data_IF_226344511985
#
_entry.id   IF_226344511985
#
_cell.length_a   1.000
_cell.length_b   1.000
_cell.length_c   1.000
_cell.angle_alpha   90.00
_cell.angle_beta   90.00
_cell.angle_gamma   90.00
#
_symmetry.space_group_name_H-M   'P 1'
#
loop_
_entity.id
_entity.type
_entity.pdbx_description
1 polymer ?
#
# COMPACT_ATOMS: atom_id res chain seq x y z
N UNK A 1 34.92 -56.70 -36.39
CA UNK A 1 35.86 -57.29 -35.12
C UNK A 1 35.21 -56.38 -34.00
N UNK A 2 34.67 -56.70 -32.92
CA UNK A 2 35.11 -57.20 -31.65
C UNK A 2 36.62 -56.47 -31.17
N UNK A 3 36.02 -55.61 -30.21
CA UNK A 3 36.43 -55.96 -28.43
C UNK A 3 37.40 -55.37 -28.15
N UNK A 4 37.72 -55.03 -26.82
CA UNK A 4 36.97 -55.13 -25.53
C UNK A 4 37.27 -54.15 -24.61
N UNK A 5 36.44 -53.17 -23.54
CA UNK A 5 36.99 -53.19 -22.12
C UNK A 5 38.39 -53.50 -21.39
N UNK A 6 38.64 -52.05 -20.51
CA UNK A 6 39.08 -52.24 -19.30
C UNK A 6 38.33 -51.24 -18.26
N UNK A 7 37.95 -51.84 -17.25
CA UNK A 7 37.54 -51.32 -16.11
C UNK A 7 38.46 -50.84 -15.09
N UNK A 8 38.59 -49.87 -14.36
CA UNK A 8 39.63 -49.62 -13.24
C UNK A 8 38.10 -49.32 -12.46
N UNK A 9 38.10 -49.98 -11.02
CA UNK A 9 37.27 -49.76 -9.74
C UNK A 9 38.20 -48.54 -9.19
N UNK A 10 37.68 -47.84 -8.35
CA UNK A 10 38.14 -47.19 -7.17
C UNK A 10 37.15 -46.65 -6.17
N UNK A 11 36.88 -47.57 -5.19
CA UNK A 11 35.95 -47.23 -4.21
C UNK A 11 36.28 -46.54 -2.53
N UNK A 12 35.21 -45.54 -2.21
CA UNK A 12 35.57 -44.73 -1.02
C UNK A 12 35.55 -43.59 -0.66
N UNK A 13 34.48 -42.58 -0.41
CA UNK A 13 34.40 -42.42 0.77
C UNK A 13 32.85 -41.54 0.37
N UNK A 14 31.38 -42.64 1.15
CA UNK A 14 30.61 -41.37 1.23
C UNK A 14 30.49 -41.27 2.96
N UNK A 15 31.32 -39.34 3.34
CA UNK A 15 30.70 -38.69 4.01
C UNK A 15 29.47 -38.54 4.39
N UNK A 16 28.51 -39.21 5.35
CA UNK A 16 27.05 -39.10 5.56
C UNK A 16 27.14 -37.97 6.28
N UNK A 17 26.97 -36.48 5.97
CA UNK A 17 26.23 -35.10 7.19
C UNK A 17 24.79 -35.56 6.70
N UNK A 18 24.50 -35.96 7.69
CA UNK A 18 23.01 -35.89 8.09
C UNK A 18 22.41 -34.45 8.43
N UNK A 19 21.39 -33.96 7.89
CA UNK A 19 20.74 -32.71 7.53
C UNK A 19 19.25 -33.79 7.90
N UNK A 20 19.44 -33.51 9.69
CA UNK A 20 17.97 -33.62 10.19
C UNK A 20 17.48 -32.48 9.83
N UNK A 21 16.13 -33.16 8.65
CA UNK A 21 15.22 -32.25 8.45
C UNK A 21 13.94 -31.61 9.68
N UNK A 22 14.33 -31.45 10.69
CA UNK A 22 13.44 -30.70 11.89
C UNK A 22 12.75 -29.83 10.61
N UNK A 23 11.54 -30.69 9.90
CA UNK A 23 10.08 -30.03 9.89
C UNK A 23 9.59 -28.85 11.25
N UNK A 24 9.88 -27.72 11.04
CA UNK A 24 8.76 -27.07 11.66
C UNK A 24 7.48 -27.19 11.54
N UNK A 25 6.88 -27.45 12.77
CA UNK A 25 5.17 -27.64 12.28
C UNK A 25 5.19 -26.30 11.96
N UNK A 26 4.56 -25.96 10.46
CA UNK A 26 3.65 -24.55 10.12
C UNK A 26 2.34 -25.12 11.03
N UNK A 27 2.21 -23.70 12.18
CA UNK A 27 1.19 -23.09 12.71
C UNK A 27 0.22 -23.47 11.46
N UNK A 28 -0.63 -24.37 12.04
CA UNK A 28 -2.18 -23.98 11.30
C UNK A 28 -2.96 -22.63 11.34
N UNK A 29 -3.29 -21.74 10.53
CA UNK A 29 -3.99 -20.54 10.47
C UNK A 29 -5.35 -20.81 11.57
N UNK A 30 -5.09 -19.63 12.39
CA UNK A 30 -6.12 -19.79 13.28
C UNK A 30 -7.47 -19.93 12.72
N UNK A 31 -8.78 -20.80 13.34
CA UNK A 31 -9.87 -21.11 12.30
C UNK A 31 -10.29 -19.54 12.02
N UNK A 32 -10.92 -18.98 11.40
CA UNK A 32 -11.87 -17.87 10.29
C UNK A 32 -12.94 -17.35 11.55
N UNK A 33 -12.46 -16.44 11.88
CA UNK A 33 -13.38 -15.83 13.16
C UNK A 33 -14.60 -15.60 11.96
N UNK A 34 -15.93 -16.33 12.79
CA UNK A 34 -17.41 -16.20 12.09
C UNK A 34 -17.63 -14.80 11.93
N UNK A 35 -18.50 -14.70 10.95
CA UNK A 35 -19.13 -13.06 10.51
C UNK A 35 -19.67 -12.30 11.16
N UNK A 36 -18.95 -11.03 11.23
CA UNK A 36 -18.95 -10.36 12.07
C UNK A 36 -20.56 -9.98 12.78
N UNK A 37 -21.37 -10.03 13.06
CA UNK A 37 -22.82 -10.09 14.17
C UNK A 37 -23.24 -8.19 13.96
N UNK A 38 -23.71 -8.52 12.65
CA UNK A 38 -24.85 -7.41 12.55
C UNK A 38 -25.99 -7.11 13.84
N UNK A 39 -25.71 -6.51 14.80
CA UNK A 39 -26.62 -6.72 15.72
C UNK A 39 -26.42 -6.12 17.19
N UNK A 40 -25.21 -5.54 17.45
CA UNK A 40 -24.60 -4.86 18.79
C UNK A 40 -23.86 -3.55 18.30
N UNK A 41 -24.52 -2.30 18.88
CA UNK A 41 -23.88 -0.95 18.42
C UNK A 41 -22.16 -0.82 19.45
N UNK A 42 -21.17 -1.86 18.21
CA UNK A 42 -19.87 -1.71 18.71
C UNK A 42 -19.29 -0.63 17.93
N UNK A 43 -18.63 0.27 18.51
CA UNK A 43 -17.46 1.62 18.24
C UNK A 43 -17.25 1.12 17.27
N UNK A 44 -17.25 2.12 16.02
CA UNK A 44 -16.15 2.00 15.24
C UNK A 44 -14.83 2.12 15.74
N UNK A 45 -14.63 3.55 16.60
CA UNK A 45 -13.36 3.56 17.15
C UNK A 45 -12.80 2.49 18.61
N UNK A 46 -13.84 1.35 18.81
CA UNK A 46 -13.48 0.42 19.73
C UNK A 46 -13.12 -0.73 19.28
N UNK A 47 -12.91 -0.69 17.63
CA UNK A 47 -12.49 -1.73 16.73
C UNK A 47 -11.09 -1.78 16.54
N UNK A 48 -10.37 -0.22 16.24
CA UNK A 48 -8.93 -0.15 16.62
C UNK A 48 -8.44 -0.62 17.68
N UNK A 49 -7.61 -1.72 17.42
CA UNK A 49 -6.45 -2.34 18.59
C UNK A 49 -5.41 -2.37 17.77
N UNK A 50 -4.04 -2.43 18.57
CA UNK A 50 -4.38 -1.77 19.66
C UNK A 50 -3.84 -0.19 20.10
N UNK A 51 -3.82 0.32 18.71
CA UNK A 51 -3.90 1.92 18.69
C UNK A 51 -4.97 2.75 18.20
N UNK A 52 -5.59 3.55 18.98
CA UNK A 52 -7.24 4.02 18.98
C UNK A 52 -6.84 5.37 17.74
N UNK A 53 -7.92 5.78 16.76
CA UNK A 53 -7.42 6.77 16.20
C UNK A 53 -7.58 8.06 16.53
N UNK A 54 -6.96 9.14 16.49
CA UNK A 54 -6.20 10.47 16.89
C UNK A 54 -7.51 11.03 17.27
N UNK A 55 -8.91 10.67 16.54
CA UNK A 55 -10.13 11.46 16.98
C UNK A 55 -10.98 10.32 17.10
N UNK A 56 -12.07 10.16 17.83
CA UNK A 56 -12.93 9.09 17.63
C UNK A 56 -13.96 8.76 16.02
N UNK A 57 -14.01 8.03 15.47
CA UNK A 57 -14.66 7.76 14.45
C UNK A 57 -16.02 7.75 14.53
N UNK A 58 -17.22 8.68 13.92
CA UNK A 58 -18.19 8.52 13.69
C UNK A 58 -19.21 6.98 13.84
N UNK A 59 -20.10 7.01 14.90
CA UNK A 59 -21.17 5.88 14.41
C UNK A 59 -21.91 5.41 13.21
N UNK A 60 -22.23 4.35 12.88
CA UNK A 60 -23.14 4.54 12.05
C UNK A 60 -24.80 4.55 12.44
N UNK A 61 -25.65 5.39 11.88
CA UNK A 61 -27.01 4.83 12.51
C UNK A 61 -27.52 3.57 12.04
N UNK A 62 -28.57 2.65 12.71
CA UNK A 62 -29.19 1.56 12.08
C UNK A 62 -29.54 1.95 10.58
N UNK A 63 -29.58 0.48 10.25
CA UNK A 63 -29.80 0.60 8.67
C UNK A 63 -31.17 0.18 8.69
N UNK A 64 -32.31 0.74 8.03
CA UNK A 64 -33.84 -0.08 8.16
C UNK A 64 -34.61 -0.12 6.55
N UNK A 65 -34.02 -0.51 5.47
CA UNK A 65 -34.35 -1.06 4.49
C UNK A 65 -33.31 -1.82 3.70
N UNK A 66 -33.46 -3.00 3.01
CA UNK A 66 -32.12 -3.92 2.30
C UNK A 66 -32.78 -3.70 0.98
N UNK A 67 -32.07 -4.31 -0.43
CA UNK A 67 -31.95 -3.57 -1.46
C UNK A 67 -31.07 -4.97 -2.14
N UNK A 68 -31.66 -6.07 -2.53
CA UNK A 68 -30.58 -7.14 -3.62
C UNK A 68 -30.40 -6.93 -4.92
N UNK A 69 -28.60 -6.52 -5.17
CA UNK A 69 -28.93 -5.82 -7.07
C UNK A 69 -29.25 -6.86 -7.24
N UNK A 70 -30.02 -6.97 -8.85
CA UNK A 70 -30.27 -7.48 -9.52
C UNK A 70 -28.67 -7.58 -10.48
N UNK A 71 -29.06 -8.64 -11.22
CA UNK A 71 -27.74 -9.54 -11.54
C UNK A 71 -28.61 -9.96 -13.86
N UNK A 72 -27.58 -9.58 -14.72
CA UNK A 72 -27.74 -10.57 -15.19
C UNK A 72 -26.81 -12.30 -15.35
N UNK A 73 -25.87 -11.99 -14.55
CA UNK A 73 -25.25 -13.36 -14.34
C UNK A 73 -24.08 -14.06 -15.65
N UNK A 74 -24.26 -13.39 -16.32
CA UNK A 74 -23.60 -13.74 -17.90
C UNK A 74 -22.48 -12.78 -18.32
N UNK A 75 -21.95 -12.01 -17.72
CA UNK A 75 -20.88 -11.29 -18.02
C UNK A 75 -21.32 -9.78 -18.80
N UNK A 76 -22.37 -9.57 -18.69
CA UNK A 76 -23.62 -8.50 -19.31
C UNK A 76 -23.15 -7.09 -18.01
N UNK A 77 -22.86 -5.89 -18.50
CA UNK A 77 -23.11 -4.73 -17.55
C UNK A 77 -24.45 -4.42 -16.63
N UNK A 78 -24.09 -4.98 -15.45
CA UNK A 78 -25.01 -4.84 -14.27
C UNK A 78 -25.15 -3.30 -13.92
N UNK A 79 -23.61 -2.55 -14.03
CA UNK A 79 -23.81 -1.05 -13.39
C UNK A 79 -25.51 -0.33 -13.20
N UNK A 80 -26.01 -0.77 -14.07
CA UNK A 80 -27.65 0.41 -14.34
C UNK A 80 -28.05 -0.70 -12.61
N UNK A 81 -27.96 -1.84 -12.59
CA UNK A 81 -28.76 -2.13 -11.46
C UNK A 81 -28.18 -2.01 -10.29
N UNK A 82 -26.93 -1.92 -9.90
CA UNK A 82 -26.13 -1.47 -8.94
C UNK A 82 -26.33 -0.10 -8.32
N UNK A 83 -26.27 0.91 -9.38
CA UNK A 83 -26.74 1.80 -9.33
C UNK A 83 -28.12 2.62 -8.97
N UNK A 84 -29.15 1.57 -9.67
CA UNK A 84 -30.79 1.38 -9.06
C UNK A 84 -30.46 0.78 -7.66
N UNK A 85 -29.82 -0.16 -7.12
CA UNK A 85 -30.34 -0.69 -5.96
C UNK A 85 -29.58 0.56 -4.69
N UNK A 86 -28.62 1.34 -5.13
CA UNK A 86 -27.74 2.01 -4.21
C UNK A 86 -28.84 3.28 -3.65
N UNK A 87 -29.42 3.94 -5.44
CA UNK A 87 -30.43 5.10 -4.85
C UNK A 87 -31.77 4.29 -4.39
N UNK A 88 -32.39 3.30 -4.53
CA UNK A 88 -33.12 2.63 -3.38
C UNK A 88 -32.77 2.91 -2.56
N UNK A 89 -31.74 2.81 -1.54
CA UNK A 89 -31.28 2.20 -0.62
C UNK A 89 -30.84 3.37 0.24
N UNK A 90 -30.67 4.00 -1.10
CA UNK A 90 -29.41 5.62 -0.35
C UNK A 90 -30.43 6.00 1.50
N UNK A 91 -29.48 6.57 2.16
CA UNK A 91 -30.02 7.25 3.41
C UNK A 91 -30.66 6.50 4.29
N UNK A 92 -29.90 5.19 4.80
CA UNK A 92 -29.95 4.64 5.77
C UNK A 92 -30.53 2.96 5.45
N UNK A 93 -29.91 2.71 4.24
CA UNK A 93 -30.26 1.16 3.51
C UNK A 93 -29.19 0.97 3.71
N UNK A 94 -29.60 -0.76 3.17
CA UNK A 94 -27.93 -1.76 2.96
C UNK A 94 -28.35 -2.46 1.53
N UNK A 95 -27.59 -2.22 0.88
CA UNK A 95 -27.19 -3.17 -0.97
C UNK A 95 -26.71 -4.61 -0.51
N UNK A 96 -27.50 -5.14 -1.21
CA UNK A 96 -27.11 -7.04 -0.50
C UNK A 96 -26.13 -6.94 -2.49
N UNK A 97 -24.92 -7.34 -2.36
CA UNK A 97 -24.45 -7.98 -3.56
C UNK A 97 -24.65 -10.11 -3.30
N UNK A 98 -25.34 -10.75 -3.36
CA UNK A 98 -25.77 -12.01 -2.79
C UNK A 98 -24.05 -13.22 -3.60
N UNK A 99 -24.18 -13.97 -2.53
CA UNK A 99 -22.83 -14.86 -2.65
C UNK A 99 -22.62 -15.52 -3.70
N UNK A 100 -23.85 -16.47 -4.03
CA UNK A 100 -23.75 -17.19 -5.36
C UNK A 100 -23.91 -16.24 -6.67
N UNK A 101 -23.74 -14.88 -6.95
CA UNK A 101 -23.99 -14.02 -7.49
C UNK A 101 -22.23 -13.99 -7.90
N UNK A 102 -22.37 -13.54 -9.49
CA UNK A 102 -21.18 -12.75 -10.39
C UNK A 102 -22.23 -11.41 -10.83
N UNK A 103 -21.39 -10.09 -10.80
CA UNK A 103 -21.75 -8.98 -11.35
C UNK A 103 -20.15 -8.11 -12.17
N UNK A 104 -21.22 -7.80 -13.21
CA UNK A 104 -20.12 -6.92 -14.16
C UNK A 104 -20.64 -5.78 -13.77
N UNK A 105 -18.82 -5.07 -13.97
CA UNK A 105 -19.14 -3.02 -14.15
C UNK A 105 -18.29 -3.29 -15.55
N UNK A 106 -19.49 -2.69 -16.39
CA UNK A 106 -19.17 -2.10 -17.61
C UNK A 106 -18.95 -0.75 -18.06
N UNK A 107 -19.73 -0.03 -16.93
CA UNK A 107 -20.03 1.24 -16.92
C UNK A 107 -18.92 2.16 -15.91
N UNK A 108 -18.74 3.26 -16.07
CA UNK A 108 -18.17 4.46 -14.90
C UNK A 108 -19.49 4.57 -13.80
N UNK A 109 -19.22 4.62 -12.50
CA UNK A 109 -19.98 4.72 -11.69
C UNK A 109 -19.24 5.64 -10.70
N UNK A 110 -20.07 6.62 -10.92
CA UNK A 110 -20.36 8.04 -9.71
C UNK A 110 -21.33 7.74 -8.83
N UNK A 111 -20.67 7.06 -7.59
CA UNK A 111 -21.48 6.84 -6.06
C UNK A 111 -21.04 8.27 -5.09
N UNK A 112 -20.73 9.60 -5.51
CA UNK A 112 -20.28 10.49 -4.52
C UNK A 112 -21.62 10.91 -3.85
N UNK A 113 -22.66 10.64 -3.70
CA UNK A 113 -24.28 10.82 -3.61
C UNK A 113 -24.63 9.68 -2.18
N UNK A 114 -23.79 8.83 -2.12
CA UNK A 114 -23.89 8.32 -1.06
C UNK A 114 -24.62 9.14 0.47
N UNK A 115 -25.02 8.13 1.08
CA UNK A 115 -25.69 9.02 2.87
C UNK A 115 -25.83 7.82 3.79
N UNK A 116 -25.59 6.79 4.87
CA UNK A 116 -25.84 6.44 5.61
C UNK A 116 -26.29 4.57 4.71
N UNK A 117 -25.27 4.70 4.25
CA UNK A 117 -25.72 2.86 3.56
C UNK A 117 -24.33 2.62 3.98
N UNK A 118 -25.03 0.74 3.15
CA UNK A 118 -24.00 -0.12 3.68
C UNK A 118 -24.39 -1.08 2.48
N UNK A 119 -22.83 -1.74 1.65
CA UNK A 119 -23.02 -2.16 0.83
C UNK A 119 -22.37 -3.90 1.28
N UNK A 120 -23.24 -4.56 1.35
CA UNK A 120 -23.40 -5.67 1.86
C UNK A 120 -22.53 -6.80 0.56
N UNK A 121 -21.46 -7.05 0.21
CA UNK A 121 -20.50 -7.45 -0.88
C UNK A 121 -20.39 -8.48 -0.22
N UNK A 122 -21.23 -9.93 -0.95
CA UNK A 122 -20.78 -11.38 -0.65
C UNK A 122 -20.28 -11.74 -2.23
N UNK A 123 -20.66 -11.54 -3.03
CA UNK A 123 -20.42 -12.03 -4.59
C UNK A 123 -19.27 -11.38 -4.98
N UNK A 124 -19.50 -11.94 -6.44
CA UNK A 124 -18.03 -11.58 -7.08
C UNK A 124 -18.30 -10.47 -8.06
N UNK A 125 -17.51 -8.89 -7.99
CA UNK A 125 -17.57 -7.78 -8.81
C UNK A 125 -16.45 -8.32 -9.34
N UNK A 126 -16.52 -7.32 -10.94
CA UNK A 126 -15.66 -8.11 -12.15
C UNK A 126 -15.45 -7.01 -12.80
N UNK A 127 -14.88 -6.21 -12.76
CA UNK A 127 -14.43 -4.92 -14.17
C UNK A 127 -14.76 -5.82 -15.45
N UNK A 128 -14.87 -4.76 -16.24
CA UNK A 128 -14.90 -5.01 -18.04
C UNK A 128 -13.08 -4.99 -18.36
N UNK A 129 -12.64 -5.36 -18.95
CA UNK A 129 -11.08 -5.50 -19.69
C UNK A 129 -11.47 -4.11 -21.55
N UNK A 130 -12.59 -3.75 -21.23
CA UNK A 130 -13.03 -2.65 -22.35
C UNK A 130 -11.77 -1.40 -22.50
N UNK A 131 -10.81 -1.70 -22.72
CA UNK A 131 -9.48 -0.52 -22.17
C UNK A 131 -10.04 0.97 -22.90
N UNK A 132 -10.51 0.70 -24.25
CA UNK A 132 -11.18 2.05 -24.95
C UNK A 132 -12.22 2.53 -24.45
N UNK A 133 -12.92 1.59 -23.80
CA UNK A 133 -14.21 2.73 -22.94
C UNK A 133 -13.82 3.16 -22.11
N UNK A 134 -12.95 2.42 -20.65
CA UNK A 134 -12.20 3.13 -19.91
C UNK A 134 -11.62 4.23 -19.96
N UNK A 135 -10.38 4.22 -20.92
CA UNK A 135 -9.48 5.44 -21.15
C UNK A 135 -10.39 6.82 -21.38
N UNK A 136 -11.64 6.23 -22.29
CA UNK A 136 -12.72 7.68 -22.27
C UNK A 136 -13.61 7.90 -21.31
N UNK A 137 -13.70 7.08 -20.27
CA UNK A 137 -15.22 7.11 -19.05
C UNK A 137 -14.11 7.24 -18.00
N UNK A 138 -13.69 6.51 -18.05
CA UNK A 138 -12.80 6.47 -16.20
C UNK A 138 -12.51 7.58 -15.46
N UNK A 139 -13.00 8.11 -14.37
CA UNK A 139 -13.00 9.44 -13.70
C UNK A 139 -11.79 10.09 -13.18
N UNK A 140 -11.00 10.51 -14.32
CA UNK A 140 -10.08 11.66 -14.22
C UNK A 140 -9.96 12.17 -12.63
N UNK A 141 -8.17 12.40 -12.51
CA UNK A 141 -8.03 12.95 -10.99
C UNK A 141 -6.81 13.36 -11.77
N UNK A 142 -6.68 15.01 -11.31
CA UNK A 142 -6.08 15.70 -11.38
C UNK A 142 -4.69 15.59 -10.71
N UNK A 143 -4.44 14.72 -9.53
CA UNK A 143 -3.72 14.12 -8.43
C UNK A 143 -2.45 12.84 -9.81
N UNK A 144 -1.28 13.35 -9.91
CA UNK A 144 -0.58 12.20 -11.13
C UNK A 144 -1.78 11.62 -12.17
N UNK A 145 -2.21 12.66 -12.83
CA UNK A 145 -2.84 12.01 -13.69
C UNK A 145 -4.04 11.07 -14.28
N UNK A 146 -4.01 10.55 -12.30
CA UNK A 146 -4.40 9.12 -12.50
C UNK A 146 -5.98 8.90 -12.92
N UNK A 147 -6.83 7.86 -13.17
CA UNK A 147 -8.39 7.31 -13.23
C UNK A 147 -8.51 6.36 -12.42
N UNK A 148 -9.47 6.20 -11.97
CA UNK A 148 -10.87 5.66 -11.20
C UNK A 148 -11.67 4.63 -11.92
N UNK A 149 -11.80 3.68 -11.69
CA UNK A 149 -13.35 3.07 -12.01
C UNK A 149 -14.68 3.39 -11.58
N UNK A 150 -14.54 4.03 -10.60
CA UNK A 150 -15.53 4.69 -9.88
C UNK A 150 -15.55 4.96 -9.29
N UNK A 151 -16.01 6.51 -8.39
CA UNK A 151 -15.76 7.18 -7.18
C UNK A 151 -16.96 7.03 -6.23
N UNK A 152 -16.52 6.35 -5.19
CA UNK A 152 -17.03 5.67 -3.35
C UNK A 152 -16.48 6.85 -2.65
N UNK A 153 -18.03 7.65 -2.38
CA UNK A 153 -18.00 9.18 -1.87
C UNK A 153 -18.95 9.22 -0.61
N UNK A 154 -19.28 10.74 -0.56
CA UNK A 154 -20.06 11.12 0.89
C UNK A 154 -20.35 10.91 2.34
N UNK A 155 -21.60 10.46 2.95
CA UNK A 155 -21.50 10.49 4.20
C UNK A 155 -21.70 8.80 4.92
N UNK A 156 -21.06 8.34 5.74
CA UNK A 156 -21.54 7.24 6.27
C UNK A 156 -21.73 6.11 5.57
N UNK A 157 -20.84 5.62 4.49
CA UNK A 157 -20.95 4.29 4.10
C UNK A 157 -20.03 3.31 4.28
N UNK A 158 -20.71 2.11 4.29
CA UNK A 158 -19.72 1.31 4.78
C UNK A 158 -19.57 -0.17 3.77
N UNK A 159 -18.74 -0.78 3.45
CA UNK A 159 -18.39 -1.77 2.57
C UNK A 159 -18.18 -2.96 3.42
N UNK A 160 -18.25 -4.40 3.33
CA UNK A 160 -18.28 -5.73 3.61
C UNK A 160 -18.60 -6.63 2.98
N UNK A 161 -18.48 -7.81 3.75
CA UNK A 161 -19.09 -8.84 3.19
C UNK A 161 -18.38 -10.15 2.84
N UNK A 162 -17.08 -10.22 2.70
CA UNK A 162 -16.11 -10.95 1.98
C UNK A 162 -16.11 -11.73 0.86
N UNK A 163 -16.92 -10.67 0.02
CA UNK A 163 -16.87 -10.65 -1.28
C UNK A 163 -15.79 -10.25 -2.24
N UNK A 164 -15.89 -10.59 -3.44
CA UNK A 164 -14.37 -10.16 -4.02
C UNK A 164 -14.90 -8.69 -4.81
N UNK A 165 -13.67 -7.70 -5.32
CA UNK A 165 -14.55 -6.92 -6.17
C UNK A 165 -12.78 -7.38 -7.36
N UNK A 166 -12.81 -7.93 -8.49
CA UNK A 166 -11.79 -7.74 -9.54
C UNK A 166 -11.67 -6.84 -10.97
N UNK A 167 -10.74 -6.09 -10.48
CA UNK A 167 -10.19 -5.12 -11.55
C UNK A 167 -9.99 -5.66 -12.32
N UNK A 168 -9.57 -6.63 -12.90
CA UNK A 168 -9.13 -7.56 -14.67
C UNK A 168 -8.15 -6.74 -15.11
N UNK A 169 -7.08 -6.46 -14.17
CA UNK A 169 -5.73 -6.15 -14.51
C UNK A 169 -4.61 -6.14 -15.14
N UNK A 170 -4.99 -7.70 -15.64
CA UNK A 170 -3.94 -8.21 -16.96
C UNK A 170 -3.67 -7.66 -18.27
N UNK A 171 -4.96 -7.09 -18.87
CA UNK A 171 -4.75 -6.66 -20.05
C UNK A 171 -4.07 -4.89 -19.85
N UNK A 172 -4.40 -4.32 -18.65
CA UNK A 172 -3.92 -3.29 -18.33
C UNK A 172 -2.77 -3.47 -17.96
N UNK A 173 -1.91 -4.40 -17.54
CA UNK A 173 -0.10 -5.13 -17.29
C UNK A 173 0.39 -4.89 -18.27
N UNK A 174 -0.35 -5.33 -19.30
CA UNK A 174 0.27 -5.97 -20.88
C UNK A 174 0.11 -4.35 -21.91
N UNK A 175 -0.77 -3.62 -21.61
CA UNK A 175 -0.87 -2.15 -22.33
C UNK A 175 0.84 -1.01 -21.91
N UNK A 176 0.57 -0.99 -20.50
CA UNK A 176 1.45 -0.22 -19.72
C UNK A 176 3.10 -0.63 -20.23
N UNK A 177 3.13 -1.89 -20.46
CA UNK A 177 4.37 -2.58 -20.89
C UNK A 177 5.01 -2.00 -22.16
N UNK A 178 3.84 -1.29 -22.90
CA UNK A 178 4.27 -1.35 -24.61
C UNK A 178 3.84 0.59 -24.42
N UNK A 179 2.94 0.89 -23.58
CA UNK A 179 2.99 2.81 -23.90
C UNK A 179 2.52 2.93 -21.73
N UNK A 180 3.67 3.07 -21.44
CA UNK A 180 3.99 4.06 -20.09
C UNK A 180 3.37 5.15 -19.61
N UNK A 181 2.53 5.52 -20.68
CA UNK A 181 1.47 6.98 -20.50
C UNK A 181 0.06 6.54 -20.59
N UNK A 182 -0.11 5.18 -20.68
CA UNK A 182 -1.80 4.69 -20.32
C UNK A 182 -2.37 4.71 -19.69
N UNK A 183 -3.21 5.49 -18.68
CA UNK A 183 -3.93 6.19 -17.90
C UNK A 183 -4.80 4.69 -17.44
N UNK A 184 -4.22 3.95 -16.48
CA UNK A 184 -4.85 2.74 -15.77
C UNK A 184 -6.06 2.99 -15.03
N UNK A 185 -7.25 2.86 -14.85
CA UNK A 185 -7.98 2.97 -13.82
C UNK A 185 -7.71 2.05 -12.39
N UNK A 186 -7.69 2.66 -11.03
CA UNK A 186 -7.18 2.71 -10.00
C UNK A 186 -8.53 1.89 -9.51
N UNK A 187 -8.53 0.59 -8.69
CA UNK A 187 -9.67 -0.38 -8.14
C UNK A 187 -10.92 0.35 -7.84
N UNK A 188 -10.52 0.90 -6.11
CA UNK A 188 -11.28 2.04 -5.68
C UNK A 188 -10.76 3.26 -5.01
N UNK A 189 -11.86 4.19 -5.92
CA UNK A 189 -11.90 5.20 -5.72
C UNK A 189 -12.43 6.02 -4.75
N UNK A 190 -11.86 6.22 -3.56
CA UNK A 190 -12.91 6.43 -2.48
C UNK A 190 -12.40 8.29 -2.34
N UNK A 191 -13.52 8.99 -2.55
CA UNK A 191 -13.16 10.28 -3.12
C UNK A 191 -14.42 11.08 -2.45
N UNK A 192 -14.35 12.06 -1.20
CA UNK A 192 -14.95 13.00 -0.36
C UNK A 192 -15.81 12.19 0.58
N UNK A 193 -15.34 11.10 1.20
CA UNK A 193 -16.26 9.94 1.91
C UNK A 193 -15.63 10.44 3.24
N UNK A 194 -16.48 10.44 4.35
CA UNK A 194 -16.79 11.01 5.44
C UNK A 194 -17.47 9.77 6.07
N UNK A 195 -16.48 9.43 7.19
CA UNK A 195 -16.93 8.19 7.74
C UNK A 195 -17.14 7.25 7.46
N UNK A 196 -16.70 6.24 7.52
CA UNK A 196 -17.19 4.57 7.11
C UNK A 196 -15.98 3.73 7.60
N UNK A 197 -16.84 2.18 7.11
CA UNK A 197 -15.90 0.97 7.58
C UNK A 197 -15.52 0.11 6.41
N UNK A 198 -14.44 -0.15 5.51
CA UNK A 198 -14.52 -1.01 4.26
C UNK A 198 -13.64 -1.84 4.73
N UNK A 199 -13.88 -3.24 4.16
CA UNK A 199 -13.53 -4.52 5.04
C UNK A 199 -14.73 -4.87 6.10
N UNK A 200 -14.56 -6.49 6.34
CA UNK A 200 -13.58 -7.14 5.54
C UNK A 200 -13.92 -7.70 3.91
N UNK A 201 -13.21 -7.55 2.76
CA UNK A 201 -13.36 -7.64 1.60
C UNK A 201 -12.08 -8.50 0.78
N UNK A 202 -12.11 -9.01 -0.25
CA UNK A 202 -11.09 -9.11 -1.05
C UNK A 202 -10.72 -8.66 -2.42
N UNK A 203 -10.00 -7.72 -2.53
CA UNK A 203 -9.60 -6.95 -3.91
C UNK A 203 -8.42 -8.01 -4.85
N UNK A 204 -9.02 -7.93 -5.82
CA UNK A 204 -8.05 -8.45 -6.87
C UNK A 204 -8.13 -7.97 -7.72
N UNK A 205 -6.28 -7.67 -8.50
CA UNK A 205 -5.82 -7.87 -10.25
C UNK A 205 -6.28 -6.05 -10.15
N UNK A 206 -6.07 -5.09 -9.66
CA UNK A 206 -6.21 -3.86 -9.98
C UNK A 206 -4.90 -3.17 -10.95
N UNK A 207 -5.69 -1.97 -11.87
CA UNK A 207 -5.00 -2.11 -13.10
C UNK A 207 -3.46 -1.20 -12.66
N UNK A 208 -3.91 -0.56 -11.30
CA UNK A 208 -2.64 0.24 -10.88
C UNK A 208 -3.59 0.28 -9.06
N UNK A 209 -3.36 1.42 -8.25
CA UNK A 209 -3.64 1.42 -7.20
C UNK A 209 -4.72 0.98 -7.10
N UNK A 210 -4.96 0.10 -5.69
CA UNK A 210 -6.22 -0.86 -5.57
C UNK A 210 -6.87 0.20 -4.40
N UNK A 211 -6.26 1.26 -4.21
CA UNK A 211 -6.79 2.02 -3.10
C UNK A 211 -6.55 3.97 -3.74
N UNK A 212 -7.55 5.08 -3.95
CA UNK A 212 -7.16 6.25 -3.94
C UNK A 212 -8.17 6.73 -3.16
N UNK A 213 -7.57 7.05 -1.26
CA UNK A 213 -8.67 7.94 -0.76
C UNK A 213 -8.25 9.30 -0.92
N UNK A 214 -8.94 10.16 -1.51
CA UNK A 214 -8.76 11.67 -1.98
C UNK A 214 -9.97 12.36 -0.80
N UNK A 215 -9.49 13.27 -0.12
CA UNK A 215 -10.88 14.70 0.16
C UNK A 215 -11.65 13.89 1.21
N UNK A 216 -10.98 12.86 1.70
CA UNK A 216 -11.66 11.60 2.92
C UNK A 216 -11.37 11.88 4.62
N UNK A 217 -12.39 11.54 4.70
CA UNK A 217 -11.60 11.81 6.90
C UNK A 217 -12.74 10.62 7.31
N UNK A 218 -12.44 10.69 8.39
CA UNK A 218 -12.73 9.58 9.38
C UNK A 218 -13.01 8.06 9.17
N UNK A 219 -12.11 7.60 8.35
CA UNK A 219 -12.38 6.12 7.90
C UNK A 219 -11.85 4.98 8.12
N UNK A 220 -12.20 3.70 8.41
CA UNK A 220 -11.54 2.05 9.04
C UNK A 220 -11.31 1.87 7.65
N UNK A 221 -10.70 1.01 7.63
CA UNK A 221 -9.65 0.27 6.93
C UNK A 221 -9.88 -1.23 7.42
N UNK A 222 -10.51 -2.22 7.50
CA UNK A 222 -10.29 -3.42 8.49
C UNK A 222 -10.78 -4.43 8.24
N UNK A 223 -9.26 -5.63 7.83
CA UNK A 223 -9.49 -7.21 7.59
C UNK A 223 -9.89 -6.88 5.74
N UNK A 224 -8.62 -6.15 5.28
CA UNK A 224 -8.39 -6.34 3.71
C UNK A 224 -7.82 -6.59 2.92
N UNK A 225 -8.31 -7.96 2.12
CA UNK A 225 -7.14 -8.96 1.41
C UNK A 225 -6.97 -8.50 -0.33
N UNK A 226 -6.01 -7.87 -0.04
CA UNK A 226 -5.44 -7.29 -1.62
C UNK A 226 -4.71 -8.15 -2.26
N UNK A 227 -4.53 -8.77 -3.79
CA UNK A 227 -3.77 -9.78 -4.13
C UNK A 227 -3.72 -9.56 -5.86
N UNK A 228 -2.87 -9.81 -6.73
CA UNK A 228 -3.11 -9.70 -7.76
C UNK A 228 -1.62 -10.02 -8.77
N UNK A 229 -1.34 -10.45 -8.86
CA UNK A 229 0.17 -10.29 -9.72
C UNK A 229 -0.55 -10.88 -11.18
N UNK A 230 -0.06 -10.60 -11.90
CA UNK A 230 0.66 -10.51 -13.72
C UNK A 230 0.40 -12.53 -13.72
N UNK A 231 -0.06 -12.63 -14.71
CA UNK A 231 -0.17 -14.15 -15.25
C UNK A 231 0.60 -14.70 -16.06
N UNK A 232 1.47 -13.76 -16.79
CA UNK A 232 2.93 -13.43 -17.80
C UNK A 232 3.90 -13.03 -16.85
N UNK A 233 5.01 -12.85 -17.84
CA UNK A 233 6.68 -12.21 -17.20
C UNK A 233 6.55 -10.92 -17.17
N UNK A 234 5.57 -9.89 -17.41
CA UNK A 234 5.21 -8.69 -17.14
C UNK A 234 4.78 -8.44 -15.73
N UNK A 235 5.47 -7.25 -14.74
CA UNK A 235 4.83 -6.87 -14.00
C UNK A 235 3.68 -6.15 -13.31
N UNK A 236 3.25 -6.76 -12.67
CA UNK A 236 1.84 -5.68 -11.95
C UNK A 236 2.32 -4.53 -12.07
N UNK A 237 2.77 -3.47 -11.99
CA UNK A 237 3.64 -2.14 -11.98
C UNK A 237 2.28 -0.97 -10.92
N UNK A 238 2.82 -0.24 -10.62
CA UNK A 238 1.77 0.10 -9.55
C UNK A 238 0.52 0.16 -8.48
N UNK A 239 0.98 -1.39 -8.37
CA UNK A 239 -0.38 -1.71 -7.86
C UNK A 239 -0.17 -1.30 -6.06
N UNK A 240 0.04 -0.14 -5.44
CA UNK A 240 -0.24 0.35 -4.81
C UNK A 240 -1.32 -0.28 -3.76
N UNK A 241 -1.23 -0.44 -2.31
CA UNK A 241 -2.63 -0.94 -1.48
C UNK A 241 -3.23 0.10 -1.11
N UNK A 242 -2.77 1.46 -0.57
CA UNK A 242 -3.55 2.42 -0.25
C UNK A 242 -2.66 4.14 -0.51
N UNK A 243 -3.05 4.53 -1.47
CA UNK A 243 -2.66 6.10 -1.40
C UNK A 243 -3.52 7.11 -0.67
N UNK A 244 -2.83 7.51 0.16
CA UNK A 244 -3.75 8.42 1.19
C UNK A 244 -3.52 9.83 0.16
N UNK A 245 -4.81 10.56 0.13
CA UNK A 245 -4.50 11.92 -0.42
C UNK A 245 -5.17 13.17 -0.01
N UNK A 246 -4.73 14.10 0.71
CA UNK A 246 -5.55 15.32 1.28
C UNK A 246 -6.52 15.07 2.00
N UNK A 247 -6.27 14.01 3.44
CA UNK A 247 -7.50 12.89 3.82
C UNK A 247 -6.90 12.65 5.16
N UNK A 248 -7.77 12.48 6.14
CA UNK A 248 -7.39 12.93 7.83
C UNK A 248 -8.18 11.98 8.64
N UNK A 249 -7.90 11.74 9.49
CA UNK A 249 -8.20 10.57 10.94
C UNK A 249 -8.75 9.25 10.21
N UNK A 250 -7.38 8.85 9.60
CA UNK A 250 -7.50 7.21 9.03
C UNK A 250 -7.26 6.15 9.87
N UNK A 251 -7.34 5.27 9.76
CA UNK A 251 -7.44 3.91 10.04
C UNK A 251 -6.94 2.63 9.32
N UNK A 252 -5.99 1.63 8.50
CA UNK A 252 -5.50 1.14 8.34
C UNK A 252 -4.89 -0.27 9.18
N UNK A 253 -5.38 -1.35 9.15
CA UNK A 253 -5.59 -2.53 9.69
C UNK A 253 -6.11 -3.71 9.63
N UNK A 254 -5.39 -4.53 10.02
CA UNK A 254 -5.00 -5.88 10.11
C UNK A 254 -5.46 -6.35 8.87
N UNK A 255 -5.10 -6.03 7.93
CA UNK A 255 -4.81 -6.79 6.62
C UNK A 255 -3.79 -6.99 6.01
N UNK A 256 -3.88 -8.11 4.54
CA UNK A 256 -2.62 -8.74 4.16
C UNK A 256 -3.03 -8.30 2.68
N UNK A 257 -1.45 -7.74 1.97
CA UNK A 257 -1.54 -7.34 0.79
C UNK A 257 0.12 -7.95 0.33
N UNK A 258 -0.44 -8.25 -0.88
CA UNK A 258 0.12 -9.02 -1.91
C UNK A 258 0.15 -8.23 -3.39
N UNK A 259 1.17 -7.21 -3.33
CA UNK A 259 0.93 -6.33 -4.39
C UNK A 259 2.93 -6.04 -5.03
N UNK A 260 2.76 -5.19 -6.36
CA UNK A 260 3.97 -4.80 -6.85
C UNK A 260 4.33 -3.49 -6.38
N UNK A 261 4.05 -2.47 -5.93
CA UNK A 261 4.37 -1.16 -5.15
C UNK A 261 4.20 -0.99 -3.77
N UNK A 262 3.84 0.41 -3.32
CA UNK A 262 3.92 0.92 -1.92
C UNK A 262 2.81 -0.26 -1.25
N UNK A 263 2.74 -0.41 0.18
CA UNK A 263 1.68 -1.21 0.74
C UNK A 263 1.00 -0.27 1.54
N UNK A 264 1.62 1.00 1.54
CA UNK A 264 0.79 2.13 2.39
C UNK A 264 1.69 3.15 1.35
N UNK A 265 0.99 4.56 1.40
CA UNK A 265 1.55 6.11 0.53
C UNK A 265 1.21 6.74 1.03
N UNK A 266 1.74 7.71 1.51
CA UNK A 266 0.85 9.12 2.34
C UNK A 266 1.51 10.11 1.22
N UNK A 267 0.11 10.18 0.81
CA UNK A 267 0.31 11.67 -0.32
C UNK A 267 0.45 12.96 -0.01
N UNK A 268 0.21 14.21 -0.85
CA UNK A 268 0.64 15.60 0.05
C UNK A 268 -0.86 15.67 0.61
N UNK A 269 -0.55 16.39 1.80
CA UNK A 269 -1.66 16.82 2.40
C UNK A 269 -2.44 15.66 3.13
N UNK A 270 -1.67 14.69 4.03
CA UNK A 270 -2.05 13.50 4.59
C UNK A 270 -2.39 13.79 6.15
N UNK A 271 -2.92 13.65 6.52
CA UNK A 271 -2.63 13.58 8.38
C UNK A 271 -3.39 12.98 9.17
N UNK A 272 -2.88 12.41 10.95
CA UNK A 272 -3.47 11.64 11.58
C UNK A 272 -3.63 10.22 11.12
N UNK A 273 -2.73 9.49 10.62
CA UNK A 273 -2.93 8.34 10.16
C UNK A 273 -2.43 7.30 10.95
N UNK A 274 -3.35 6.23 11.43
CA UNK A 274 -2.74 4.88 11.72
C UNK A 274 -2.69 3.83 10.98
N UNK A 275 -1.52 2.86 10.85
CA UNK A 275 -1.09 2.05 10.07
C UNK A 275 -0.94 0.68 11.29
N UNK A 276 -1.81 -0.43 11.32
CA UNK A 276 -1.27 -1.45 12.39
C UNK A 276 -1.97 -2.89 11.84
N UNK A 277 -0.85 -3.82 12.27
CA UNK A 277 -1.02 -5.53 11.95
C UNK A 277 -1.18 -5.73 10.51
N UNK A 278 -0.24 -4.66 9.72
CA UNK A 278 -0.50 -5.33 8.36
C UNK A 278 0.85 -6.27 7.78
N UNK A 279 0.73 -7.43 7.10
CA UNK A 279 1.22 -8.45 6.55
C UNK A 279 1.31 -8.01 4.68
N UNK A 280 2.33 -7.30 4.42
CA UNK A 280 2.95 -7.23 2.88
C UNK A 280 4.04 -7.81 1.93
N UNK A 281 3.60 -8.32 1.43
CA UNK A 281 4.91 -9.05 0.32
C UNK A 281 4.41 -8.57 -1.18
N UNK A 282 6.14 -8.55 -1.48
CA UNK A 282 5.95 -8.12 -2.70
C UNK A 282 6.17 -6.35 -2.95
N UNK A 283 6.39 -5.83 -1.96
CA UNK A 283 6.06 -4.23 -1.81
C UNK A 283 7.16 -3.24 -2.27
N UNK A 284 6.94 -2.19 -2.12
CA UNK A 284 7.42 -0.75 -2.19
C UNK A 284 7.86 -0.14 -0.58
N UNK A 285 6.94 -0.86 0.46
CA UNK A 285 7.27 -0.27 2.15
C UNK A 285 6.08 0.36 1.95
N UNK A 286 5.94 1.05 3.51
CA UNK A 286 5.13 2.02 4.05
C UNK A 286 5.39 3.32 4.03
N UNK A 287 5.37 3.64 3.05
CA UNK A 287 6.26 4.72 2.38
C UNK A 287 5.25 6.27 2.79
N UNK A 288 5.94 7.39 3.15
CA UNK A 288 5.97 8.87 2.88
C UNK A 288 6.40 9.54 1.77
N UNK A 289 5.11 9.87 1.06
CA UNK A 289 5.12 10.43 -0.46
C UNK A 289 5.42 9.69 -1.42
N UNK A 290 5.72 10.19 -2.83
CA UNK A 290 6.75 11.16 -2.97
C UNK A 290 5.98 12.53 -2.55
N UNK A 291 6.84 13.50 -2.30
CA UNK A 291 6.44 15.23 -1.62
C UNK A 291 7.48 15.87 -2.18
N UNK A 292 7.18 17.02 -2.29
CA UNK A 292 7.66 18.39 -3.17
C UNK A 292 7.99 17.90 -4.61
N UNK A 293 6.84 16.61 -5.24
CA UNK A 293 6.31 17.04 -6.67
C UNK A 293 6.81 18.11 -7.33
N UNK A 294 5.84 19.03 -7.38
CA UNK A 294 5.18 20.13 -7.91
C UNK A 294 5.81 21.83 -7.54
N UNK A 295 6.61 22.11 -8.60
CA UNK A 295 6.73 23.10 -7.60
C UNK A 295 6.11 24.40 -8.05
N UNK A 296 5.64 25.34 -6.40
CA UNK A 296 4.57 26.05 -6.15
C UNK A 296 3.77 25.59 -5.00
N UNK A 297 3.76 24.10 -5.01
CA UNK A 297 2.97 23.19 -4.52
C UNK A 297 3.62 23.06 -2.54
N UNK A 298 2.82 22.81 -1.83
CA UNK A 298 2.67 23.02 -0.54
C UNK A 298 2.55 21.40 0.52
N UNK A 299 3.22 20.50 0.29
CA UNK A 299 2.88 19.15 0.38
C UNK A 299 3.28 18.59 2.31
N UNK A 300 2.56 18.88 2.65
CA UNK A 300 1.98 18.20 4.08
C UNK A 300 1.99 16.90 4.79
N UNK A 301 2.62 15.93 5.22
CA UNK A 301 2.03 14.95 5.79
C UNK A 301 2.66 15.25 7.45
N UNK A 302 1.55 14.72 8.57
CA UNK A 302 1.98 14.98 10.15
C UNK A 302 0.79 14.10 10.89
N UNK A 303 1.24 13.50 11.93
CA UNK A 303 0.89 12.76 12.62
C UNK A 303 0.59 11.47 12.14
N UNK A 304 1.37 10.55 11.29
CA UNK A 304 1.53 8.64 11.15
C UNK A 304 2.01 8.10 12.20
N UNK A 305 1.41 7.28 12.53
CA UNK A 305 1.66 6.06 13.41
C UNK A 305 1.55 4.70 12.61
N UNK A 306 2.55 4.02 12.41
CA UNK A 306 2.96 2.67 12.00
C UNK A 306 3.06 2.01 12.78
N UNK A 307 2.33 0.75 13.15
CA UNK A 307 2.67 -0.12 13.90
C UNK A 307 2.33 -1.52 13.41
N UNK A 308 3.37 -2.74 14.41
CA UNK A 308 3.45 -3.70 13.92
C UNK A 308 3.43 -4.53 12.46
N UNK A 309 4.42 -4.22 11.66
CA UNK A 309 4.10 -4.56 10.19
C UNK A 309 5.06 -5.53 9.87
N UNK A 310 4.56 -6.62 9.57
CA UNK A 310 5.24 -7.50 8.01
C UNK A 310 5.32 -7.61 7.05
N UNK A 311 6.91 -6.84 6.33
CA UNK A 311 7.15 -6.87 5.37
C UNK A 311 8.08 -7.80 4.64
N UNK A 312 7.87 -8.45 3.89
CA UNK A 312 8.28 -9.49 3.06
C UNK A 312 8.89 -8.95 1.31
N UNK A 313 9.95 -9.50 0.95
CA UNK A 313 10.26 -9.65 -0.25
C UNK A 313 10.01 -8.17 -1.07
N UNK A 314 10.62 -6.93 -0.62
CA UNK A 314 9.85 -5.70 -0.76
C UNK A 314 11.02 -4.85 -1.45
N UNK A 315 11.23 -4.12 -1.68
CA UNK A 315 12.21 -3.00 -2.08
C UNK A 315 12.43 -2.25 -0.47
N UNK A 316 11.25 -1.56 0.09
CA UNK A 316 11.67 -1.08 1.18
C UNK A 316 10.88 -1.29 2.08
N UNK A 317 11.24 -1.21 3.47
CA UNK A 317 10.34 -1.22 4.82
C UNK A 317 9.55 -0.22 5.50
N UNK A 318 10.21 0.67 6.13
CA UNK A 318 9.63 2.17 6.31
C UNK A 318 10.77 2.85 5.44
N UNK A 319 9.63 3.86 5.03
CA UNK A 319 9.98 4.76 3.82
C UNK A 319 9.45 6.12 3.78
N UNK A 320 10.66 7.28 3.51
CA UNK A 320 10.35 8.56 3.40
C UNK A 320 10.94 8.96 2.36
N UNK A 321 10.21 9.85 0.96
CA UNK A 321 11.11 10.21 -0.11
C UNK A 321 10.60 11.73 -0.45
N UNK A 322 11.21 12.22 -0.72
CA UNK A 322 10.89 13.48 -0.74
C UNK A 322 12.05 14.35 -2.01
N UNK A 323 11.35 15.10 -2.80
CA UNK A 323 11.99 15.30 -4.16
C UNK A 323 13.23 16.46 -3.49
N UNK A 324 13.63 16.90 -4.45
CA UNK A 324 15.02 17.64 -4.48
C UNK A 324 15.10 19.23 -4.60
N UNK A 325 15.35 19.93 -4.38
CA UNK A 325 14.81 21.94 -4.74
C UNK A 325 14.66 21.90 -6.52
N UNK A 326 15.52 20.95 -7.01
CA UNK A 326 15.21 21.26 -8.42
C UNK A 326 15.14 20.23 -9.41
N UNK A 327 14.14 20.15 -10.64
CA UNK A 327 13.57 19.27 -11.57
C UNK A 327 14.73 18.34 -11.45
N UNK A 328 14.12 17.11 -11.65
CA UNK A 328 14.23 15.70 -11.59
C UNK A 328 13.77 14.68 -12.03
N UNK A 329 13.95 13.61 -13.00
CA UNK A 329 13.11 12.45 -13.79
C UNK A 329 13.51 11.15 -12.86
N UNK A 330 12.67 10.64 -12.69
CA UNK A 330 12.63 8.76 -12.43
C UNK A 330 12.36 7.93 -13.79
N UNK A 331 11.14 8.67 -14.17
CA UNK A 331 10.97 8.24 -15.58
C UNK A 331 10.46 8.82 -16.63
N UNK A 332 9.43 8.75 -17.64
CA UNK A 332 9.00 9.55 -18.39
C UNK A 332 8.00 10.05 -17.89
N UNK A 333 7.11 9.44 -17.43
CA UNK A 333 5.75 9.49 -16.52
C UNK A 333 5.66 9.98 -14.97
N UNK A 334 7.27 9.83 -14.61
CA UNK A 334 7.23 9.98 -13.01
C UNK A 334 8.70 11.47 -12.59
N UNK A 335 8.05 12.61 -12.70
CA UNK A 335 9.40 13.70 -12.92
C UNK A 335 8.33 15.16 -11.99
N UNK A 336 9.47 15.26 -11.32
CA UNK A 336 9.43 16.67 -9.89
C UNK A 336 10.52 17.01 -9.60
N UNK A 337 10.18 18.00 -8.28
CA UNK A 337 11.19 18.86 -7.66
C UNK A 337 11.13 20.27 -7.67
N UNK A 338 11.11 20.96 -6.76
CA UNK A 338 10.87 22.13 -6.43
C UNK A 338 10.14 22.74 -5.20
N UNK A 339 9.27 21.99 -5.20
CA UNK A 339 7.52 21.43 -4.02
C UNK A 339 8.73 21.79 -2.90
N UNK A 340 7.62 22.73 -1.97
CA UNK A 340 7.81 22.92 -0.34
C UNK A 340 6.81 21.87 0.38
N UNK A 341 7.19 22.27 1.78
CA UNK A 341 6.58 21.73 2.58
C UNK A 341 6.99 20.87 4.14
N UNK A 342 6.21 19.85 4.59
CA UNK A 342 6.84 19.62 5.64
C UNK A 342 6.44 17.86 5.70
N UNK A 343 7.12 16.88 6.59
CA UNK A 343 6.98 15.50 7.18
C UNK A 343 7.26 15.51 8.32
N UNK A 344 6.15 15.70 9.53
CA UNK A 344 6.36 16.02 10.91
C UNK A 344 5.68 14.76 11.22
N UNK A 345 6.55 14.57 12.83
CA UNK A 345 5.98 13.19 13.64
C UNK A 345 5.42 12.07 13.20
N UNK A 346 6.51 11.02 12.33
CA UNK A 346 6.07 9.80 11.80
C UNK A 346 6.85 8.98 12.58
N UNK A 347 6.18 8.04 12.88
CA UNK A 347 6.57 6.88 14.32
C UNK A 347 6.42 5.60 13.32
N UNK A 348 7.59 4.59 13.13
CA UNK A 348 7.51 3.46 12.55
C UNK A 348 7.86 2.75 13.97
N UNK A 349 6.61 1.74 14.31
CA UNK A 349 6.88 1.22 15.84
C UNK A 349 6.63 -0.82 15.25
N UNK A 350 7.32 -1.53 15.55
CA UNK A 350 7.71 -2.40 15.48
C UNK A 350 7.84 -3.54 13.78
N UNK A 351 8.62 -3.48 13.11
CA UNK A 351 8.65 -4.03 11.95
C UNK A 351 9.34 -5.22 11.86
N UNK A 352 8.83 -6.67 11.26
CA UNK A 352 9.79 -7.70 10.98
C UNK A 352 9.54 -7.19 9.67
N UNK A 353 10.87 -7.51 9.30
CA UNK A 353 11.38 -7.77 8.03
C UNK A 353 12.22 -8.81 7.42
N UNK A 354 11.62 -9.45 6.20
CA UNK A 354 12.90 -10.41 5.87
C UNK A 354 12.60 -10.25 4.21
N UNK A 355 13.86 -10.16 3.42
CA UNK A 355 14.45 -10.03 2.05
C UNK A 355 14.01 -8.76 1.83
N UNK A 356 14.33 -8.06 2.26
CA UNK A 356 14.08 -6.36 2.08
C UNK A 356 14.97 -5.66 1.67
N UNK A 357 15.03 -4.81 0.67
CA UNK A 357 16.48 -4.12 0.03
C UNK A 357 16.85 -3.01 0.73
N UNK A 358 16.21 -2.22 1.23
CA UNK A 358 16.00 -1.24 2.21
C UNK A 358 15.04 -1.10 3.45
N UNK A 359 15.06 -1.67 4.58
CA UNK A 359 13.95 -1.97 5.65
C UNK A 359 13.75 -0.86 6.10
N UNK A 360 15.11 0.36 6.01
CA UNK A 360 14.94 1.64 6.35
C UNK A 360 15.45 2.88 5.00
N UNK A 361 14.50 3.82 4.88
CA UNK A 361 14.99 4.40 3.37
C UNK A 361 14.35 6.05 4.05
N UNK A 362 15.20 6.53 4.22
CA UNK A 362 14.47 8.35 4.23
C UNK A 362 15.62 8.65 3.15
N UNK A 363 15.24 9.77 1.81
CA UNK A 363 15.54 10.34 1.27
C UNK A 363 15.02 11.52 0.80
N UNK A 364 15.62 12.69 0.50
CA UNK A 364 15.72 13.78 -0.09
C UNK A 364 16.21 14.18 -1.36
N UNK A 365 16.60 13.20 -1.82
CA UNK A 365 17.12 13.16 -3.57
C UNK A 365 16.14 11.85 -4.32
N UNK A 366 15.15 12.06 -4.02
CA UNK A 366 14.06 11.33 -4.85
C UNK A 366 14.18 11.74 -6.28
N UNK A 367 14.36 10.60 -7.19
CA UNK A 367 14.82 11.11 -8.46
C UNK A 367 15.62 11.66 -9.35
N UNK A 368 17.02 11.85 -8.03
CA UNK A 368 18.12 12.68 -8.38
C UNK A 368 19.54 11.34 -7.81
N UNK A 369 20.03 10.29 -8.63
CA UNK A 369 21.02 9.96 -8.16
C UNK A 369 22.27 10.91 -7.94
N UNK A 370 22.58 11.40 -8.85
CA UNK A 370 23.45 12.58 -8.42
C UNK A 370 23.18 13.64 -7.16
N UNK A 371 24.02 12.76 -6.07
CA UNK A 371 23.63 13.58 -4.46
C UNK A 371 24.55 14.81 -4.50
N UNK A 372 25.58 15.23 -5.71
CA UNK A 372 26.08 16.50 -5.56
C UNK A 372 25.16 17.09 -5.49
N UNK A 373 24.35 17.19 -7.22
CA UNK A 373 23.24 18.50 -7.37
C UNK A 373 22.03 18.15 -6.50
N UNK A 374 21.78 16.97 -6.01
CA UNK A 374 20.83 17.29 -5.04
C UNK A 374 21.55 18.27 -3.67
N UNK A 375 22.10 18.11 -3.12
CA UNK A 375 23.13 18.94 -2.41
C UNK A 375 23.04 20.38 -2.31
N UNK A 376 23.60 20.89 -3.84
CA UNK A 376 23.15 21.77 -4.57
C UNK A 376 22.50 22.49 -4.65
N UNK A 377 21.01 21.75 -4.83
CA UNK A 377 19.51 22.05 -4.53
C UNK A 377 18.77 21.10 -3.98
N UNK A 378 19.36 22.01 -2.60
CA UNK A 378 18.72 21.06 -1.40
C UNK A 378 17.22 21.20 -1.50
N UNK A 379 16.07 19.93 -1.25
CA UNK A 379 14.75 20.15 -0.66
C UNK A 379 14.34 21.59 -0.34
N UNK A 380 13.10 22.07 -0.38
CA UNK A 380 12.31 23.18 0.37
C UNK A 380 11.43 22.20 1.19
N UNK A 381 11.32 21.17 1.31
CA UNK A 381 10.43 20.23 2.51
C UNK A 381 11.28 19.76 3.64
N UNK A 382 10.86 19.88 4.48
CA UNK A 382 11.62 19.75 5.99
C UNK A 382 11.26 17.99 6.18
N UNK A 383 11.92 17.39 6.76
CA UNK A 383 11.91 16.43 7.26
C UNK A 383 12.38 16.62 9.21
N UNK A 384 10.96 15.94 10.08
CA UNK A 384 11.29 16.64 11.42
C UNK A 384 10.23 15.38 11.95
N UNK A 385 10.99 15.19 13.39
CA UNK A 385 10.35 14.28 14.00
C UNK A 385 9.90 12.77 13.99
N UNK A 386 11.20 12.01 13.17
CA UNK A 386 10.70 10.99 13.23
C UNK A 386 11.20 9.70 13.72
N UNK A 387 10.67 8.91 13.91
CA UNK A 387 10.95 7.74 15.05
C UNK A 387 11.13 6.65 14.41
N UNK A 388 12.24 5.73 14.31
CA UNK A 388 12.14 4.32 13.52
C UNK A 388 12.16 3.41 14.83
N UNK A 389 11.69 2.59 15.16
CA UNK A 389 11.68 1.95 16.71
C UNK A 389 11.63 0.22 16.64
N UNK A 390 12.61 -0.60 17.23
CA UNK A 390 11.76 -2.57 17.18
C UNK A 390 11.38 -2.87 15.64
N UNK A 391 12.69 -2.18 14.91
CA UNK A 391 12.15 -2.77 13.34
C UNK A 391 13.91 -3.71 13.53
N UNK A 392 13.82 -5.44 13.30
CA UNK A 392 14.01 -6.27 13.18
C UNK A 392 14.25 -7.37 11.82
N UNK A 393 15.12 -8.10 11.79
CA UNK A 393 15.06 -9.20 10.51
C UNK A 393 16.37 -9.00 9.59
N UNK A 394 16.12 -9.22 8.43
CA UNK A 394 16.89 -9.29 7.35
C UNK A 394 17.08 -8.86 6.06
N UNK A 395 17.69 -7.88 5.38
CA UNK A 395 17.68 -7.14 4.18
C UNK A 395 17.52 -8.31 3.04
N UNK A 396 17.45 -8.22 1.74
CA UNK A 396 18.01 -8.47 1.20
C UNK A 396 19.27 -8.75 0.51
N UNK A 397 20.12 -8.24 0.95
CA UNK A 397 21.55 -8.11 0.31
C UNK A 397 21.93 -7.45 -0.55
N UNK A 398 20.49 -6.86 -1.48
CA UNK A 398 20.95 -5.94 -3.06
C UNK A 398 22.28 -5.49 -3.05
N UNK A 399 21.82 -4.07 -1.89
CA UNK A 399 22.99 -2.92 -1.30
C UNK A 399 24.23 -3.74 -0.63
N UNK A 400 24.68 -4.75 -0.22
CA UNK A 400 25.56 -4.90 0.49
C UNK A 400 27.11 -3.69 0.43
N UNK A 401 27.14 -3.21 1.86
CA UNK A 401 27.19 -3.51 3.19
C UNK A 401 25.87 -3.01 3.53
N UNK A 402 25.10 -2.00 3.13
CA UNK A 402 24.13 -1.03 3.29
C UNK A 402 22.87 -1.83 3.73
N UNK A 403 22.10 -2.37 4.94
CA UNK A 403 20.97 -2.32 4.70
C UNK A 403 19.65 -1.44 4.81
N UNK A 404 19.88 -0.26 4.88
CA UNK A 404 19.32 1.19 5.22
C UNK A 404 20.23 2.41 4.63
N UNK A 405 19.21 3.50 4.66
CA UNK A 405 20.01 4.64 4.13
C UNK A 405 18.90 6.04 4.93
N UNK A 406 19.75 6.48 5.18
CA UNK A 406 19.02 8.33 5.87
C UNK A 406 19.55 9.19 5.46
N UNK A 407 19.80 9.82 4.26
CA UNK A 407 20.19 10.77 3.60
C UNK A 407 19.17 11.92 3.35
N UNK A 408 19.65 13.06 3.75
CA UNK A 408 18.84 14.31 3.86
C UNK A 408 19.98 15.31 2.79
N UNK A 409 19.05 16.13 2.29
CA UNK A 409 19.81 17.03 1.19
C UNK A 409 20.61 18.33 1.41
N UNK A 410 20.27 18.47 2.56
CA UNK A 410 21.14 19.56 3.62
C UNK A 410 21.12 19.06 5.00
N UNK A 411 22.11 19.80 5.79
CA UNK A 411 22.32 19.72 7.42
C UNK A 411 20.90 20.63 7.67
N UNK A 412 20.22 21.27 7.28
CA UNK A 412 19.32 22.43 7.57
C UNK A 412 17.86 22.23 7.72
N UNK A 413 17.68 21.02 6.89
CA UNK A 413 15.99 20.15 6.26
C UNK A 413 15.58 19.27 7.06
N UNK A 414 16.54 18.65 7.29
CA UNK A 414 15.97 17.34 8.40
C UNK A 414 16.61 17.66 10.11
N UNK A 415 15.52 17.04 10.88
CA UNK A 415 15.53 17.14 12.20
C UNK A 415 15.17 16.17 12.74
N UNK A 416 15.63 15.81 14.00
CA UNK A 416 14.59 15.37 15.49
C UNK A 416 14.58 13.95 14.41
N UNK A 417 15.45 12.86 13.90
CA UNK A 417 15.24 11.45 13.30
C UNK A 417 15.56 10.82 14.22
N UNK A 418 15.49 9.73 14.84
CA UNK A 418 15.66 8.65 15.79
C UNK A 418 15.79 7.47 15.42
N UNK A 419 16.48 6.69 15.76
CA UNK A 419 16.36 5.37 16.16
C UNK A 419 16.44 4.34 17.36
N UNK A 420 15.82 3.98 17.63
CA UNK A 420 16.16 2.82 18.65
C UNK A 420 15.67 0.96 18.51
N UNK A 421 16.38 0.17 19.16
CA UNK A 421 16.43 -0.92 19.17
C UNK A 421 16.20 -1.67 17.48
N UNK A 422 17.29 -0.99 16.70
CA UNK A 422 17.14 -1.66 15.19
C UNK A 422 18.34 -2.72 14.93
N UNK A 423 17.71 -4.24 14.88
CA UNK A 423 18.47 -5.13 14.49
C UNK A 423 18.57 -6.01 13.26
N UNK A 424 19.54 -5.51 12.56
CA UNK A 424 19.27 -5.42 10.54
C UNK A 424 20.37 -5.90 10.29
N UNK A 425 20.29 -7.82 9.71
CA UNK A 425 21.26 -7.88 9.07
C UNK A 425 21.18 -8.32 7.12
N UNK A 426 22.89 -8.41 7.16
CA UNK A 426 22.75 -8.69 5.71
C UNK A 426 23.08 -10.14 5.54
N UNK A 427 22.06 -10.78 4.48
CA UNK A 427 22.73 -12.53 4.32
C UNK A 427 23.74 -12.81 3.84
N UNK A 428 24.73 -11.80 3.44
CA UNK A 428 26.08 -11.87 3.03
C UNK A 428 27.06 -12.32 4.38
N UNK A 429 26.72 -11.87 5.20
CA UNK A 429 27.81 -11.62 6.45
C UNK A 429 27.87 -10.11 6.22
N UNK A 430 28.95 -9.69 7.45
CA UNK A 430 29.38 -8.58 7.92
C UNK A 430 28.76 -7.59 9.30
N UNK A 431 29.11 -6.43 9.35
CA UNK A 431 28.48 -5.79 10.45
C UNK A 431 27.06 -5.66 10.12
N UNK A 432 26.05 -5.44 11.55
CA UNK A 432 24.75 -5.40 11.43
C UNK A 432 24.67 -3.63 11.11
N UNK A 433 23.34 -3.54 10.66
CA UNK A 433 22.85 -1.87 10.89
C UNK A 433 23.83 -1.13 10.49
N UNK A 434 24.69 -1.62 8.59
CA UNK A 434 25.56 -0.46 8.49
C UNK A 434 24.28 0.33 7.59
N UNK A 435 24.34 1.82 7.51
CA UNK A 435 23.48 2.83 6.65
C UNK A 435 24.11 3.50 6.14
N UNK A 436 24.10 4.02 4.68
CA UNK A 436 24.04 5.13 4.00
C UNK A 436 23.75 6.39 5.01
N UNK A 437 24.25 7.46 5.40
CA UNK A 437 23.94 8.37 6.12
C UNK A 437 24.89 9.87 5.29
N UNK A 438 23.81 10.86 5.48
CA UNK A 438 24.25 12.24 5.16
C UNK A 438 23.32 12.97 5.49
N UNK A 439 24.01 14.42 5.62
CA UNK A 439 23.29 15.62 6.13
C UNK A 439 22.26 15.26 7.37
N UNK A 440 22.48 14.44 8.78
CA UNK A 440 21.30 14.05 9.93
C UNK A 440 22.50 13.98 10.90
N UNK A 441 21.84 14.72 12.06
CA UNK A 441 22.29 14.06 13.01
C UNK A 441 22.73 12.96 13.77
N UNK A 442 23.37 12.08 13.04
CA UNK A 442 24.21 10.92 13.58
C UNK A 442 24.39 10.49 15.11
N UNK A 443 24.08 11.53 16.27
CA UNK A 443 23.94 10.91 17.54
C UNK A 443 22.55 10.61 18.19
N UNK A 444 21.81 10.89 17.39
CA UNK A 444 20.04 10.55 17.85
C UNK A 444 20.05 8.75 16.89
N UNK A 445 20.82 8.47 15.95
CA UNK A 445 20.58 7.40 14.98
C UNK A 445 21.30 6.63 15.94
N UNK A 446 21.51 5.98 17.24
CA UNK A 446 22.41 5.39 18.34
C UNK A 446 22.32 3.76 17.87
N UNK A 447 21.42 3.34 17.24
CA UNK A 447 21.58 2.03 16.93
C UNK A 447 21.61 1.14 15.64
N UNK A 448 22.23 2.22 14.76
CA UNK A 448 22.83 2.05 13.49
C UNK A 448 24.49 2.27 13.18
N UNK A 449 24.90 1.93 12.19
CA UNK A 449 25.98 2.52 12.03
C UNK A 449 26.76 3.19 10.46
N UNK A 450 26.74 4.35 10.85
CA UNK A 450 26.73 5.36 9.88
C UNK A 450 27.90 5.01 8.82
N UNK A 451 27.65 4.86 7.84
CA UNK A 451 28.72 4.68 6.64
C UNK A 451 28.56 6.41 5.78
N UNK A 452 30.14 6.90 5.72
CA UNK A 452 30.25 8.00 4.45
C UNK A 452 29.35 7.61 3.23
N UNK A 453 28.47 8.80 2.76
CA UNK A 453 28.31 8.82 1.46
C UNK A 453 29.61 9.28 1.06
#
# INVERSE_FOLDING_TARGET
>A
MKLTSTLLQTAGLLLSLGLTTEARSVQKPDPVQKPSPAAKGYSRTELCKPHHPFKPLPSSPPRTKTCHVSTYGDERDDSKFILSALKECNNGGKVVFDADKFYTIGTALDMTFLKHVDLDIQGYIKFTNDTDYWQENGFFQTYQNATTFFQLGGEDVNIYGNGTIDGNGQAWYDLYEIDDLILRPILMGIIGLNGGTIGPINLRYSPQWYHFVANSSDLLFDQINIGGLSNNNITASNTDGWDIYRSSNIVIQNSVIVNGDDCVSFKPNTTDVIVQNLSCNGSHGISVGSLGQYEGEVDIVENIYVYNITMLNAENGARIKVWPGVASELSADLQGGGGSGSVKNITYDGMYVYNVDYPIDVTQCYGQDNLTLCNDYPSSLTIADVYFKNIHGTSSGAYNPDVGTIVCSSPDVCSNIYTSDISLTNPTGGDFNVFSCANVNETLLATINCTST
#
